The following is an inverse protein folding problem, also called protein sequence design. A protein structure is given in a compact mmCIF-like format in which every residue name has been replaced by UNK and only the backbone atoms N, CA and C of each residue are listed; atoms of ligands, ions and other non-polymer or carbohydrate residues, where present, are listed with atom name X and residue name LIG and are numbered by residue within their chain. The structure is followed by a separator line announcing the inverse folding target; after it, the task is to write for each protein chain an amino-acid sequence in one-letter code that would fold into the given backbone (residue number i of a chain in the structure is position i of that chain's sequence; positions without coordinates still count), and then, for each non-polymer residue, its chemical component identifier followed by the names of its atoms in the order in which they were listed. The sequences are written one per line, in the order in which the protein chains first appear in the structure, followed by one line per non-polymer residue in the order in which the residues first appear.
data_IF_700918460838
#
_entry.id   IF_700918460838
#
_cell.length_a   1.000
_cell.length_b   1.000
_cell.length_c   1.000
_cell.angle_alpha   90.00
_cell.angle_beta   90.00
_cell.angle_gamma   90.00
#
_symmetry.space_group_name_H-M   'P 1'
#
loop_
_entity.id
_entity.type
_entity.pdbx_description
1 polymer ?
#
# COMPACT_ATOMS: atom_id res chain seq x y z
N UNK A 1 -1.00 3.20 -0.10
CA UNK A 1 -1.09 2.66 0.67
C UNK A 1 -0.65 3.89 1.83
N UNK A 2 -1.33 4.16 3.21
CA UNK A 2 -1.80 5.39 3.70
C UNK A 2 -0.99 4.91 5.46
N UNK A 3 0.53 4.23 5.35
CA UNK A 3 1.00 3.91 6.45
C UNK A 3 3.22 4.10 5.58
N UNK A 4 3.50 4.18 6.54
CA UNK A 4 4.70 4.54 6.27
C UNK A 4 5.46 4.02 7.41
N UNK A 5 7.16 3.58 7.59
CA UNK A 5 7.89 3.26 8.38
C UNK A 5 9.12 4.39 8.29
N UNK A 6 10.04 4.27 9.54
CA UNK A 6 11.54 4.48 9.33
C UNK A 6 12.21 3.28 9.72
N UNK A 7 11.38 2.51 10.48
CA UNK A 7 12.32 1.18 10.61
C UNK A 7 11.43 -0.14 10.06
N UNK A 8 11.87 -1.11 9.46
CA UNK A 8 10.91 -2.44 9.02
C UNK A 8 10.27 -2.68 10.31
N UNK A 9 8.84 -3.13 10.82
CA UNK A 9 7.65 -3.48 11.10
C UNK A 9 7.32 -2.71 11.98
N UNK A 10 7.37 -1.20 11.72
CA UNK A 10 7.00 0.07 13.01
C UNK A 10 6.24 0.57 12.04
N UNK A 11 5.01 0.05 11.62
CA UNK A 11 4.06 0.80 10.81
C UNK A 11 3.51 2.34 11.73
N UNK A 12 3.71 3.20 10.92
CA UNK A 12 3.42 4.65 11.24
C UNK A 12 2.20 5.19 10.25
N UNK A 13 0.66 5.81 10.94
CA UNK A 13 -0.18 6.13 10.35
C UNK A 13 0.64 7.54 9.39
N UNK A 14 0.27 7.15 7.83
CA UNK A 14 0.80 8.34 6.98
C UNK A 14 -0.20 9.66 7.24
N UNK A 15 0.66 10.80 7.96
CA UNK A 15 0.08 11.96 7.60
C UNK A 15 1.33 13.48 7.96
N UNK A 16 0.74 14.53 7.73
CA UNK A 16 2.22 15.44 7.31
C UNK A 16 3.24 15.32 9.03
N UNK A 17 1.99 15.68 9.84
CA UNK A 17 2.84 16.13 11.15
C UNK A 17 4.09 14.65 11.39
N UNK A 18 2.80 13.67 11.20
CA UNK A 18 3.47 12.18 11.91
C UNK A 18 4.59 12.11 10.76
N UNK A 19 4.97 12.24 9.52
CA UNK A 19 5.94 12.66 8.61
C UNK A 19 7.13 13.02 8.94
N UNK A 20 6.66 14.37 9.44
CA UNK A 20 7.77 15.65 9.58
C UNK A 20 8.37 15.20 11.16
N UNK A 21 7.39 14.83 11.66
CA UNK A 21 7.87 14.62 13.06
C UNK A 21 9.09 13.52 13.10
N UNK A 22 9.21 12.24 12.43
CA UNK A 22 9.46 10.93 12.37
C UNK A 22 11.04 11.39 11.48
N UNK A 23 10.71 11.95 10.79
CA UNK A 23 12.00 12.03 9.40
C UNK A 23 12.78 13.20 9.99
N UNK A 24 12.03 14.37 10.71
CA UNK A 24 12.98 15.64 11.30
C UNK A 24 13.18 16.39 9.65
N UNK A 25 12.52 16.02 8.85
CA UNK A 25 12.93 16.69 7.36
C UNK A 25 15.08 16.09 6.69
N UNK A 26 15.18 15.34 7.42
CA UNK A 26 16.72 14.81 7.02
C UNK A 26 16.66 13.63 5.31
N UNK A 27 17.83 13.42 4.89
CA UNK A 27 18.25 12.66 4.49
C UNK A 27 18.42 11.38 4.84
N UNK A 28 17.81 10.60 4.63
CA UNK A 28 17.17 9.94 3.21
C UNK A 28 16.09 10.26 2.64
N UNK A 29 15.14 10.91 3.62
CA UNK A 29 13.39 10.87 3.33
C UNK A 29 13.23 12.11 2.54
N UNK A 30 13.85 13.35 3.17
CA UNK A 30 14.16 14.24 2.16
C UNK A 30 15.07 14.47 0.88
N UNK A 31 14.68 15.00 -0.07
CA UNK A 31 15.79 14.60 -1.25
C UNK A 31 15.44 15.40 -2.52
N UNK A 32 15.87 16.56 -2.55
CA UNK A 32 15.91 17.63 -3.56
C UNK A 32 16.66 17.08 -4.78
N UNK A 33 15.64 16.92 -5.98
CA UNK A 33 16.39 16.70 -7.47
C UNK A 33 16.79 17.73 -7.96
N UNK A 34 17.57 17.29 -8.64
CA UNK A 34 18.71 18.03 -9.62
C UNK A 34 17.74 19.80 -10.14
N UNK A 35 16.18 19.29 -10.82
CA UNK A 35 15.14 20.30 -10.71
C UNK A 35 14.65 21.27 -9.77
N UNK A 36 15.40 20.99 -8.74
CA UNK A 36 14.71 21.75 -7.31
C UNK A 36 13.53 21.26 -6.95
N UNK A 37 13.18 20.31 -7.32
CA UNK A 37 11.39 19.32 -6.98
C UNK A 37 12.05 18.65 -5.44
N UNK A 38 11.11 18.81 -4.67
CA UNK A 38 10.90 17.95 -3.38
C UNK A 38 10.82 16.38 -3.58
N UNK A 39 11.29 15.57 -3.06
CA UNK A 39 11.12 14.00 -3.09
C UNK A 39 11.02 13.44 -1.94
N UNK A 40 9.95 13.07 -1.17
CA UNK A 40 10.09 12.54 -0.09
C UNK A 40 10.15 10.98 -0.15
N UNK A 41 10.62 10.29 0.56
CA UNK A 41 10.64 8.92 0.66
C UNK A 41 10.52 8.25 2.15
N UNK A 42 10.07 6.92 2.57
CA UNK A 42 10.35 6.44 3.52
C UNK A 42 10.33 4.83 3.45
N UNK A 43 10.41 3.74 4.39
CA UNK A 43 9.98 2.30 3.99
C UNK A 43 8.78 2.09 4.04
N UNK A 44 8.55 0.92 3.73
CA UNK A 44 7.26 0.02 3.49
C UNK A 44 7.29 -0.32 5.04
N UNK A 45 6.55 -0.38 5.79
CA UNK A 45 6.69 -0.99 7.54
C UNK A 45 6.69 -2.77 7.14
N UNK A 46 6.24 -3.33 6.04
CA UNK A 46 5.56 -4.89 5.45
C UNK A 46 6.89 -5.58 4.89
N UNK A 47 7.29 -5.09 3.78
CA UNK A 47 8.23 -5.21 2.73
C UNK A 47 9.46 -4.55 3.13
N UNK A 48 9.89 -3.83 3.96
CA UNK A 48 11.04 -2.40 4.19
C UNK A 48 11.40 -1.91 2.83
N UNK A 49 10.65 -2.27 1.33
CA UNK A 49 11.21 -1.87 -0.29
C UNK A 49 10.94 -0.03 0.65
N UNK A 50 11.77 0.57 0.34
CA UNK A 50 11.37 2.50 -0.44
C UNK A 50 10.17 2.19 -0.77
N UNK A 51 9.88 3.42 -0.50
CA UNK A 51 8.38 4.24 -1.01
C UNK A 51 8.30 5.45 -0.97
N UNK A 52 7.56 6.07 -1.74
CA UNK A 52 7.65 7.48 -2.42
C UNK A 52 6.69 7.87 -1.46
N UNK A 53 6.27 8.84 -1.29
CA UNK A 53 5.71 9.88 -0.46
C UNK A 53 4.88 10.91 -1.76
N UNK A 54 3.82 11.25 -1.82
CA UNK A 54 3.25 11.33 -3.04
C UNK A 54 1.89 12.46 -2.33
N UNK A 55 1.83 13.68 -2.50
CA UNK A 55 1.19 14.56 -2.23
C UNK A 55 1.00 15.42 -1.04
N UNK A 56 2.27 15.36 -0.36
CA UNK A 56 2.21 15.44 0.86
C UNK A 56 2.26 16.98 1.15
N UNK A 57 2.19 18.04 0.48
CA UNK A 57 1.91 19.29 0.57
C UNK A 57 0.97 19.89 -0.83
N UNK A 58 0.04 18.62 -1.46
CA UNK A 58 -0.95 18.68 -2.45
C UNK A 58 -2.07 19.91 -2.44
N UNK A 59 -2.02 20.26 -1.63
CA UNK A 59 -3.21 21.92 -1.57
C UNK A 59 -2.76 23.26 -1.38
N UNK A 60 -0.82 23.29 -0.89
CA UNK A 60 -0.34 24.31 -1.34
C UNK A 60 0.04 24.46 -2.50
N UNK A 61 0.09 23.62 -3.01
CA UNK A 61 0.65 23.99 -4.76
C UNK A 61 -0.79 23.79 -6.03
N UNK A 62 -1.81 23.78 -5.51
CA UNK A 62 -2.43 24.24 -6.57
C UNK A 62 -3.80 24.70 -5.83
N UNK A 63 -3.73 25.87 -6.02
CA UNK A 63 -4.78 26.95 -5.76
C UNK A 63 -5.59 27.21 -6.65
N UNK A 64 -5.52 26.30 -7.50
CA UNK A 64 -6.79 26.26 -9.32
C UNK A 64 -7.37 24.95 -9.20
N UNK A 65 -7.03 23.86 -8.85
CA UNK A 65 -7.21 22.45 -8.49
C UNK A 65 -8.50 22.08 -7.84
N UNK A 66 -9.87 21.79 -7.86
CA UNK A 66 -10.98 21.97 -7.55
C UNK A 66 -11.29 20.14 -6.65
N UNK A 67 -9.46 19.29 -7.14
CA UNK A 67 -9.61 17.89 -6.71
C UNK A 67 -8.77 17.87 -5.31
N UNK A 68 -9.63 17.35 -4.05
CA UNK A 68 -8.83 16.53 -3.03
C UNK A 68 -7.88 15.96 -3.48
N UNK A 69 -6.81 16.23 -3.47
CA UNK A 69 -5.57 15.47 -3.81
C UNK A 69 -5.24 14.50 -2.28
N UNK A 70 -5.25 12.88 -2.83
CA UNK A 70 -4.82 12.13 -1.29
C UNK A 70 -3.81 11.94 -1.24
N UNK A 71 -3.15 12.23 -0.01
CA UNK A 71 -1.59 11.89 0.90
C UNK A 71 -1.53 10.49 0.52
N UNK A 72 -0.41 10.03 0.17
CA UNK A 72 -0.25 8.22 0.09
C UNK A 72 1.21 7.90 -0.17
N UNK A 73 1.84 6.67 0.31
CA UNK A 73 2.89 5.87 -0.15
C UNK A 73 2.39 4.95 -1.25
N UNK A 74 3.98 5.41 -2.13
CA UNK A 74 3.71 3.90 -3.58
C UNK A 74 5.15 3.74 -3.55
N UNK A 75 5.01 2.00 -3.59
CA UNK A 75 6.31 1.50 -3.56
C UNK A 75 7.61 2.05 -4.64
N UNK A 76 8.62 2.32 -4.74
CA UNK A 76 9.68 2.36 -5.69
C UNK A 76 9.84 1.23 -6.81
N UNK A 77 9.86 1.47 -8.16
CA UNK A 77 10.35 -0.03 -9.03
C UNK A 77 11.72 -0.15 -9.37
N UNK A 78 12.55 0.91 -8.10
CA UNK A 78 13.82 0.97 -8.13
C UNK A 78 14.37 0.71 -6.87
N UNK A 79 15.95 0.54 -6.86
CA UNK A 79 16.52 1.28 -5.18
C UNK A 79 16.48 2.56 -5.30
N UNK A 80 16.70 3.10 -4.22
CA UNK A 80 16.62 4.96 -4.01
C UNK A 80 17.87 4.97 -2.77
N UNK A 81 18.73 5.80 -3.18
CA UNK A 81 20.01 6.35 -2.81
C UNK A 81 20.14 6.58 -1.27
N UNK A 82 20.84 5.88 -0.19
CA UNK A 82 20.22 6.65 1.18
C UNK A 82 19.12 5.52 1.72
N UNK A 83 18.40 4.40 0.78
CA UNK A 83 17.86 3.36 1.35
C UNK A 83 18.65 2.38 1.32
N UNK A 84 19.12 1.27 1.79
CA UNK A 84 20.38 1.01 1.34
C UNK A 84 19.48 -1.00 1.00
N UNK A 85 18.15 -1.12 1.38
CA UNK A 85 17.30 -2.24 1.01
C UNK A 85 16.48 -2.31 0.03
N UNK A 86 16.35 -2.91 -1.02
CA UNK A 86 15.71 -3.30 -2.22
C UNK A 86 15.55 -4.26 -2.74
N UNK A 87 14.37 -5.02 -2.93
CA UNK A 87 13.90 -6.32 -2.99
C UNK A 87 12.72 -6.25 -3.84
N UNK A 88 13.09 -6.54 -5.46
CA UNK A 88 11.47 -6.70 -6.25
C UNK A 88 10.83 -7.68 -5.79
N UNK A 89 11.03 -8.99 -5.71
CA UNK A 89 10.19 -10.16 -4.97
C UNK A 89 9.45 -9.87 -3.78
N UNK A 90 10.21 -9.48 -2.70
CA UNK A 90 9.13 -8.92 -1.33
C UNK A 90 8.25 -7.87 -1.58
N UNK A 91 8.69 -6.90 -2.56
CA UNK A 91 8.01 -5.82 -3.11
C UNK A 91 6.84 -5.81 -3.68
N UNK A 92 6.84 -7.38 -4.76
CA UNK A 92 5.50 -7.74 -5.33
C UNK A 92 4.81 -8.20 -4.23
N UNK A 93 5.25 -9.35 -3.47
CA UNK A 93 4.75 -10.12 -2.47
C UNK A 93 4.22 -9.26 -1.41
N UNK A 94 4.31 -7.95 -1.26
CA UNK A 94 4.13 -7.36 0.23
C UNK A 94 2.13 -7.16 -0.33
N UNK A 95 1.37 -6.93 0.72
CA UNK A 95 0.27 -7.03 0.76
C UNK A 95 -0.41 -5.19 0.54
N UNK A 96 0.91 -4.24 0.97
CA UNK A 96 0.71 -3.02 1.16
C UNK A 96 0.97 -2.62 -0.52
N UNK A 97 2.33 -3.50 -1.68
CA UNK A 97 2.12 -3.43 -3.06
C UNK A 97 0.33 -3.45 -3.88
N UNK A 98 -0.01 -1.96 -3.89
CA UNK A 98 -0.90 -2.50 -5.15
C UNK A 98 -0.72 -1.99 -6.19
N UNK A 99 -0.44 -3.15 -6.99
CA UNK A 99 -0.08 -2.29 -8.83
C UNK A 99 -1.48 -2.25 -8.96
N UNK A 100 -1.71 -1.27 -10.35
CA UNK A 100 -2.40 -0.50 -10.90
C UNK A 100 -3.34 -1.88 -11.21
N UNK A 101 -4.86 -1.52 -10.54
CA UNK A 101 -5.60 -2.85 -11.38
C UNK A 101 -5.96 -2.72 -12.38
N UNK A 102 -5.93 -2.41 -13.58
CA UNK A 102 -6.06 -2.59 -15.02
C UNK A 102 -5.16 -3.08 -15.89
N UNK A 103 -3.56 -3.65 -15.12
CA UNK A 103 -2.35 -4.38 -15.24
C UNK A 103 -2.10 -5.53 -14.89
N UNK A 104 -2.07 -5.98 -14.02
CA UNK A 104 -1.55 -6.93 -13.36
C UNK A 104 -2.29 -8.57 -13.07
N UNK A 105 -2.39 -9.17 -14.46
CA UNK A 105 -2.77 -10.44 -14.52
C UNK A 105 -1.56 -11.33 -13.42
N UNK A 106 -0.17 -10.90 -13.28
CA UNK A 106 0.61 -12.10 -12.19
C UNK A 106 -0.28 -12.38 -11.17
N UNK A 107 -0.32 -13.69 -11.10
CA UNK A 107 -0.15 -14.06 -10.09
C UNK A 107 0.44 -14.31 -8.87
N UNK A 108 0.20 -13.51 -7.72
CA UNK A 108 1.13 -13.23 -6.66
C UNK A 108 1.55 -14.88 -6.28
N UNK A 109 3.02 -15.18 -6.13
CA UNK A 109 3.23 -16.36 -5.23
C UNK A 109 2.53 -16.64 -3.86
N UNK A 110 2.04 -17.67 -4.05
CA UNK A 110 2.16 -18.48 -2.60
C UNK A 110 2.56 -18.59 -1.35
N UNK A 111 2.38 -17.64 -0.71
CA UNK A 111 3.02 -17.87 0.65
C UNK A 111 2.83 -18.26 1.73
N UNK A 112 3.46 -18.77 3.04
CA UNK A 112 2.84 -19.64 3.85
C UNK A 112 1.28 -18.92 4.68
N UNK A 113 1.81 -17.75 5.32
CA UNK A 113 0.51 -16.95 5.31
C UNK A 113 -0.82 -16.67 4.44
N UNK A 114 -0.64 -16.87 2.84
CA UNK A 114 -1.83 -17.08 1.65
C UNK A 114 -2.57 -18.34 2.02
N UNK A 115 -1.36 -19.24 2.26
CA UNK A 115 -2.33 -20.54 2.51
C UNK A 115 -3.12 -20.71 3.78
N UNK A 116 -2.69 -20.06 5.12
CA UNK A 116 -3.17 -20.09 6.22
C UNK A 116 -4.64 -18.91 6.06
N UNK A 117 -4.67 -17.90 5.11
CA UNK A 117 -5.90 -17.10 4.67
C UNK A 117 -6.51 -17.90 4.26
N UNK A 118 -6.34 -18.73 2.86
CA UNK A 118 -7.19 -19.69 2.37
C UNK A 118 -7.86 -20.60 3.44
N UNK A 119 -7.23 -21.43 4.05
CA UNK A 119 -7.54 -22.42 5.23
C UNK A 119 -8.65 -21.78 5.89
N UNK A 120 -8.48 -20.50 6.66
CA UNK A 120 -9.46 -19.64 7.15
C UNK A 120 -10.54 -19.45 6.38
N UNK A 121 -10.54 -18.73 5.59
CA UNK A 121 -11.43 -18.14 4.51
C UNK A 121 -12.72 -19.58 4.54
N UNK A 122 -11.95 -21.28 3.58
CA UNK A 122 -13.23 -22.33 3.83
C UNK A 122 -13.36 -22.68 4.78
N UNK A 123 -12.73 -22.77 6.22
CA UNK A 123 -13.11 -23.04 7.22
C UNK A 123 -14.14 -22.31 7.62
N UNK A 124 -14.58 -21.01 7.58
CA UNK A 124 -15.91 -19.93 7.70
C UNK A 124 -16.65 -19.31 6.23
N UNK A 125 -16.56 -20.33 5.65
CA UNK A 125 -16.80 -19.92 4.13
C UNK A 125 -18.43 -19.41 4.08
N UNK A 126 -19.24 -20.35 4.83
CA UNK A 126 -21.13 -20.33 4.88
C UNK A 126 -20.78 -19.07 5.96
N UNK A 127 -19.92 -18.78 6.92
CA UNK A 127 -20.43 -17.38 7.66
C UNK A 127 -19.92 -16.24 6.41
N UNK A 128 -19.11 -15.97 6.11
CA UNK A 128 -18.79 -14.97 5.02
C UNK A 128 -19.60 -15.10 3.97
N UNK A 129 -20.21 -16.21 3.22
CA UNK A 129 -21.71 -15.91 2.61
C UNK A 129 -22.68 -15.30 3.16
N UNK A 130 -23.09 -15.46 4.13
CA UNK A 130 -23.75 -14.96 5.13
C UNK A 130 -23.50 -13.54 5.11
N UNK A 131 -22.76 -13.37 5.97
CA UNK A 131 -22.18 -11.58 5.85
C UNK A 131 -22.41 -10.82 4.60
N UNK A 132 -21.85 -11.54 3.89
CA UNK A 132 -21.88 -10.93 2.11
C UNK A 132 -23.02 -10.33 1.70
N UNK A 133 -24.10 -11.38 1.79
CA UNK A 133 -25.69 -11.21 1.51
C UNK A 133 -26.43 -9.65 2.81
N UNK A 134 -25.56 -10.03 3.51
CA UNK A 134 -26.23 -8.79 4.27
C UNK A 134 -25.87 -7.56 4.35
N UNK A 135 -24.39 -7.33 3.36
CA UNK A 135 -24.03 -6.42 2.95
C UNK A 135 -23.96 -5.81 1.94
N UNK A 136 -24.15 -6.60 0.95
CA UNK A 136 -24.71 -6.50 -0.21
C UNK A 136 -25.97 -5.91 -0.83
N UNK A 137 -27.32 -6.41 0.25
CA UNK A 137 -28.48 -6.43 0.02
C UNK A 137 -29.26 -6.98 -1.54
N UNK A 138 -28.37 -8.04 -2.10
CA UNK A 138 -28.79 -8.54 -2.98
C UNK A 138 -28.48 -10.27 -2.54
N UNK A 139 -30.03 -10.81 -3.15
CA UNK A 139 -29.95 -12.22 -3.17
C UNK A 139 -29.17 -12.96 -3.68
N UNK A 140 -27.58 -13.03 -3.35
CA UNK A 140 -27.01 -14.08 -4.19
C UNK A 140 -27.30 -15.45 -4.25
N UNK A 141 -27.29 -16.21 -5.19
CA UNK A 141 -27.55 -17.92 -5.07
C UNK A 141 -26.18 -18.07 -4.01
N UNK A 142 -26.25 -19.61 -3.47
CA UNK A 142 -24.50 -20.26 -3.31
C UNK A 142 -24.13 -20.16 -4.62
N UNK A 143 -24.41 -20.84 -5.98
CA UNK A 143 -23.49 -20.88 -6.73
C UNK A 143 -22.85 -19.95 -7.28
N UNK A 144 -23.26 -18.72 -7.14
CA UNK A 144 -22.87 -17.38 -7.96
C UNK A 144 -21.69 -16.96 -6.85
N UNK A 145 -21.99 -17.48 -5.65
CA UNK A 145 -21.31 -16.77 -3.99
C UNK A 145 -19.84 -18.22 -4.43
N UNK A 146 -20.21 -19.17 -4.62
CA UNK A 146 -19.20 -20.14 -5.46
C UNK A 146 -18.30 -19.54 -6.10
N UNK A 147 -18.79 -19.25 -7.08
CA UNK A 147 -18.10 -18.84 -8.56
C UNK A 147 -17.09 -17.57 -7.85
N UNK A 148 -17.63 -16.36 -7.20
CA UNK A 148 -16.64 -15.43 -6.79
C UNK A 148 -15.79 -15.77 -6.14
N UNK A 149 -15.43 -17.11 -5.93
CA UNK A 149 -14.32 -17.59 -4.46
C UNK A 149 -13.14 -18.66 -5.77
N UNK A 150 -14.02 -19.48 -6.60
CA UNK A 150 -13.00 -19.87 -7.44
C UNK A 150 -12.00 -18.82 -8.10
#
# INVERSE_FOLDING_TARGET
MDVFAIEKGKALKLSVDEFEKQTCHEYPYYRTKKDKRLSLYAICPECGNPIQIVNMYGEEMMQNVTRKVTLYGKHTGRAVEGFPYWNEAEMKNCSLYKPSPLGNTEIRTKTEESEEIKEIIEKNWRKIKQNIRGIVGVNLTNKEMDHMYE
#
